data_IF_687907021261
#
_entry.id   IF_687907021261
#
_cell.length_a   1.000
_cell.length_b   1.000
_cell.length_c   1.000
_cell.angle_alpha   90.00
_cell.angle_beta   90.00
_cell.angle_gamma   90.00
#
_symmetry.space_group_name_H-M   'P 1'
#
loop_
_entity.id
_entity.type
_entity.pdbx_description
1 polymer ?
#
# COMPACT_ATOMS: atom_id res chain seq x y z
N UNK A 1 -19.73 -3.25 -1.81
CA UNK A 1 -19.07 -2.44 -2.34
C UNK A 1 -18.13 -2.44 -1.61
N UNK A 2 -17.05 -2.46 -1.84
CA UNK A 2 -15.53 -2.17 -1.21
C UNK A 2 -15.26 -0.74 -1.49
N UNK A 3 -15.10 -0.18 0.20
CA UNK A 3 -15.20 1.45 0.37
C UNK A 3 -13.80 1.42 0.64
N UNK A 4 -13.11 0.83 1.20
CA UNK A 4 -11.69 0.88 1.94
C UNK A 4 -10.77 -0.53 1.22
N UNK A 5 -9.78 -0.26 0.55
CA UNK A 5 -8.86 -1.31 0.06
C UNK A 5 -7.42 -1.76 0.91
N UNK A 6 -6.55 -1.99 1.39
CA UNK A 6 -5.68 -2.11 2.21
C UNK A 6 -4.62 -3.05 0.86
N UNK A 7 -3.79 -2.53 1.23
CA UNK A 7 -2.11 -2.48 0.30
C UNK A 7 -1.36 -2.87 0.84
N UNK A 8 -0.90 -4.25 0.75
CA UNK A 8 0.70 -4.33 1.61
C UNK A 8 1.82 -3.96 0.27
N UNK A 9 2.97 -3.34 0.97
CA UNK A 9 3.95 -2.71 0.05
C UNK A 9 5.14 -3.37 0.70
N UNK A 10 5.61 -3.85 0.13
CA UNK A 10 7.08 -4.88 0.46
C UNK A 10 8.50 -4.34 -0.50
N UNK A 11 8.48 -3.85 -1.34
CA UNK A 11 8.94 -3.55 -2.31
C UNK A 11 9.05 -4.46 -3.41
N UNK A 12 8.76 -5.40 -3.34
CA UNK A 12 8.75 -6.63 -4.49
C UNK A 12 7.58 -5.97 -5.93
N UNK A 13 8.45 -6.76 -6.78
CA UNK A 13 7.38 -6.26 -7.75
C UNK A 13 6.18 -6.95 -8.19
N UNK A 14 6.07 -8.30 -7.59
CA UNK A 14 4.31 -8.49 -6.68
C UNK A 14 3.52 -7.52 -5.95
N UNK A 15 3.80 -6.95 -5.04
CA UNK A 15 3.42 -6.06 -4.44
C UNK A 15 3.13 -4.34 -5.35
N UNK A 16 3.68 -4.29 -6.67
CA UNK A 16 3.53 -2.81 -7.18
C UNK A 16 2.41 -3.17 -8.07
N UNK A 17 2.55 -4.85 -8.39
CA UNK A 17 1.41 -5.19 -9.43
C UNK A 17 0.09 -5.63 -8.40
N UNK A 18 0.28 -5.60 -7.14
CA UNK A 18 -1.44 -5.73 -6.45
C UNK A 18 -1.86 -4.29 -5.82
N UNK A 19 -0.48 -3.12 -6.14
CA UNK A 19 -0.95 -2.16 -5.74
C UNK A 19 -1.96 -1.33 -6.99
N UNK A 20 -0.94 -1.75 -8.09
CA UNK A 20 -2.12 -1.13 -9.60
C UNK A 20 -3.61 -1.43 -9.78
N UNK A 21 -3.63 -2.74 -9.43
CA UNK A 21 -4.94 -3.50 -9.59
C UNK A 21 -5.78 -2.47 -8.16
N UNK A 22 -5.05 -2.89 -7.01
CA UNK A 22 -6.37 -1.70 -6.31
C UNK A 22 -6.09 -0.39 -6.93
N UNK A 23 -5.29 0.11 -7.25
CA UNK A 23 -6.23 1.69 -7.85
C UNK A 23 -7.22 1.65 -8.84
N UNK A 24 -6.88 0.77 -9.56
CA UNK A 24 -7.69 0.11 -10.51
C UNK A 24 -9.15 0.27 -10.04
N UNK A 25 -9.06 -0.63 -8.75
CA UNK A 25 -10.69 -0.86 -8.31
C UNK A 25 -11.07 -0.33 -7.49
N UNK A 26 -9.82 1.04 -6.54
CA UNK A 26 -10.28 2.49 -6.33
C UNK A 26 -10.99 2.98 -7.19
N UNK A 27 -10.85 3.66 -8.56
CA UNK A 27 -11.37 4.31 -9.45
C UNK A 27 -12.77 3.78 -9.65
N UNK A 28 -13.12 2.42 -9.76
CA UNK A 28 -14.32 1.76 -10.16
C UNK A 28 -15.33 2.32 -9.17
N UNK A 29 -14.69 2.13 -7.99
CA UNK A 29 -15.78 1.99 -6.67
C UNK A 29 -15.59 3.60 -6.03
N UNK A 30 -14.67 4.05 -6.41
CA UNK A 30 -14.42 5.69 -5.43
C UNK A 30 -14.10 5.01 -3.93
N UNK A 31 -13.47 4.16 -3.62
CA UNK A 31 -12.73 3.40 -2.39
C UNK A 31 -11.78 4.40 -2.17
N UNK A 32 -11.38 4.11 -0.84
CA UNK A 32 -10.23 5.05 -0.23
C UNK A 32 -9.21 3.47 0.05
N UNK A 33 -7.78 4.02 -0.83
CA UNK A 33 -6.73 2.90 -0.87
C UNK A 33 -5.82 3.57 0.36
N UNK A 34 -6.12 2.32 1.17
CA UNK A 34 -4.75 2.33 2.32
C UNK A 34 -3.48 1.17 2.23
N UNK A 35 -2.20 2.36 2.13
CA UNK A 35 -0.90 1.49 1.62
C UNK A 35 -0.50 1.53 3.15
N UNK A 36 -0.07 0.00 3.25
CA UNK A 36 0.53 -0.29 4.40
C UNK A 36 1.56 -1.05 3.92
N UNK A 37 3.00 -0.36 4.91
CA UNK A 37 4.26 -1.38 4.34
C UNK A 37 4.45 -1.88 5.87
N UNK A 38 4.91 -2.88 6.23
CA UNK A 38 5.68 -3.46 6.98
C UNK A 38 6.73 -3.80 7.35
N UNK A 39 7.89 -3.47 7.76
CA UNK A 39 9.25 -3.97 8.16
C UNK A 39 9.46 -5.02 8.90
N UNK A 40 9.60 -6.20 8.14
CA UNK A 40 10.09 -7.34 9.18
C UNK A 40 11.48 -6.90 9.36
N UNK A 41 11.80 -7.42 10.69
CA UNK A 41 12.73 -7.34 11.60
C UNK A 41 14.26 -8.03 10.94
N UNK A 42 14.01 -9.07 10.01
CA UNK A 42 14.86 -10.01 9.38
C UNK A 42 14.93 -9.92 7.90
N UNK A 43 14.06 -9.28 7.50
CA UNK A 43 13.75 -8.54 5.72
C UNK A 43 15.27 -7.80 5.14
N UNK A 44 15.07 -7.42 3.91
CA UNK A 44 16.17 -6.64 3.68
C UNK A 44 15.81 -5.22 3.54
N UNK A 45 16.32 -4.33 4.06
CA UNK A 45 16.31 -2.62 4.34
C UNK A 45 15.71 -1.96 3.00
N UNK A 46 14.64 -2.17 2.92
CA UNK A 46 13.86 -1.22 1.88
C UNK A 46 13.68 -0.29 2.62
N UNK A 47 13.25 0.69 1.30
CA UNK A 47 13.60 2.40 2.11
C UNK A 47 12.22 2.48 2.16
N UNK A 48 11.27 2.23 3.36
CA UNK A 48 10.04 2.07 3.55
C UNK A 48 9.22 3.31 3.51
N UNK A 49 9.68 4.43 4.08
CA UNK A 49 9.23 6.23 4.20
C UNK A 49 9.08 6.78 2.50
N UNK A 50 10.30 6.33 1.52
CA UNK A 50 10.40 6.50 0.38
C UNK A 50 9.11 6.02 -0.67
N UNK A 51 8.99 4.69 -0.35
CA UNK A 51 8.04 3.74 -0.70
C UNK A 51 6.31 4.16 -0.36
N UNK A 52 6.64 4.40 0.56
CA UNK A 52 5.07 4.80 0.84
C UNK A 52 4.75 6.06 0.13
N UNK A 53 5.66 6.95 -0.36
CA UNK A 53 5.56 8.63 -0.18
C UNK A 53 5.09 8.37 -2.29
N UNK A 54 5.87 7.41 -2.52
CA UNK A 54 5.69 6.93 -4.15
C UNK A 54 4.67 6.63 -4.28
N UNK A 55 3.88 5.56 -3.30
CA UNK A 55 2.71 5.10 -3.54
C UNK A 55 1.27 6.28 -3.23
N UNK A 56 1.63 7.04 -2.47
CA UNK A 56 0.64 8.10 -2.13
C UNK A 56 0.36 9.17 -3.54
N UNK A 57 1.79 9.30 -3.79
CA UNK A 57 2.11 10.00 -5.15
C UNK A 57 0.92 9.57 -6.29
N UNK A 58 1.14 8.69 -6.78
CA UNK A 58 0.66 7.52 -7.86
C UNK A 58 -0.83 7.59 -7.34
N UNK A 59 -1.10 6.91 -5.85
CA UNK A 59 -2.91 7.69 -5.31
C UNK A 59 -3.72 8.65 -5.58
N UNK A 60 -2.71 9.39 -5.31
CA UNK A 60 -3.19 11.16 -5.72
C UNK A 60 -2.75 11.14 -7.20
N UNK A 61 -2.51 11.37 -7.94
CA UNK A 61 -2.38 11.28 -9.58
C UNK A 61 -3.73 10.79 -10.04
N UNK A 62 -3.41 9.24 -9.12
CA UNK A 62 -4.95 9.18 -9.64
C UNK A 62 -6.57 9.65 -9.40
N UNK A 63 -6.09 10.65 -8.69
CA UNK A 63 -7.87 11.27 -8.25
C UNK A 63 -8.34 10.34 -7.13
N UNK A 64 -7.68 9.46 -6.27
CA UNK A 64 -7.97 8.86 -5.07
C UNK A 64 -7.41 9.15 -3.75
N UNK A 65 -8.63 8.58 -2.98
CA UNK A 65 -7.83 8.95 -1.51
C UNK A 65 -7.13 8.11 -0.60
N UNK A 66 -6.25 8.25 -0.74
CA UNK A 66 -5.05 7.59 0.18
C UNK A 66 -4.88 8.04 1.82
N UNK A 67 -4.58 6.81 2.37
CA UNK A 67 -4.26 7.03 3.85
C UNK A 67 -2.97 5.69 3.80
N UNK A 68 -1.99 6.14 4.27
CA UNK A 68 -0.34 5.33 4.46
C UNK A 68 0.06 5.12 5.76
N UNK A 69 0.24 4.03 6.25
CA UNK A 69 0.60 3.27 7.50
C UNK A 69 2.39 2.35 7.52
N UNK A 70 2.57 2.86 8.15
CA UNK A 70 4.13 2.40 8.44
C UNK A 70 4.02 1.38 9.69
N UNK A 71 4.56 0.04 9.90
CA UNK A 71 4.50 -0.88 10.41
C UNK A 71 5.45 -1.67 10.63
N UNK A 72 5.87 -2.34 12.01
CA UNK A 72 7.14 -2.75 11.95
C UNK A 72 6.80 -4.33 12.99
N UNK A 73 7.04 -5.69 12.16
CA UNK A 73 6.42 -6.50 12.72
C UNK A 73 6.75 -7.36 11.83
N UNK A 74 5.69 -8.66 12.29
CA UNK A 74 5.18 -9.79 11.57
C UNK A 74 4.16 -9.02 10.51
N UNK A 75 4.41 -9.19 8.71
CA UNK A 75 3.48 -8.75 7.97
C UNK A 75 1.85 -9.59 8.10
N UNK A 76 1.87 -10.80 8.34
CA UNK A 76 0.81 -10.92 8.77
C UNK A 76 -0.36 -10.75 9.86
N UNK A 77 0.49 -10.98 11.27
CA UNK A 77 -0.15 -10.07 11.93
C UNK A 77 -0.53 -8.81 12.39
N UNK A 78 0.38 -7.87 11.73
CA UNK A 78 0.16 -6.38 11.59
C UNK A 78 -0.79 -5.85 10.80
N UNK A 79 -1.66 -6.74 9.88
CA UNK A 79 -2.18 -5.96 8.62
C UNK A 79 -3.63 -7.21 8.95
N UNK A 80 -3.62 -7.86 9.70
CA UNK A 80 -4.89 -8.59 10.12
C UNK A 80 -6.01 -7.95 10.38
#
# INVERSE_FOLDING_TARGET
MFTRLLVGLDGSPRADAAFEQAVQLGKRFGSTIIVAYVREPHGHETDGPAMLDRARERVLAAGLNVEVTALTGEADVELA
#
